data_IF_704675296601
#
_entry.id   IF_704675296601
#
_cell.length_a   1.000
_cell.length_b   1.000
_cell.length_c   1.000
_cell.angle_alpha   90.00
_cell.angle_beta   90.00
_cell.angle_gamma   90.00
#
_symmetry.space_group_name_H-M   'P 1'
#
loop_
_entity.id
_entity.type
_entity.pdbx_description
1 polymer ?
#
# COMPACT_ATOMS: atom_id res chain seq x y z
N UNK A 1 -9.31 -9.59 -8.02
CA UNK A 1 -7.96 -9.45 -8.39
C UNK A 1 -7.47 -7.97 -7.63
N UNK A 2 -6.69 -8.37 -7.00
CA UNK A 2 -5.66 -7.10 -6.46
C UNK A 2 -5.10 -6.75 -7.55
N UNK A 3 -5.24 -5.45 -7.89
CA UNK A 3 -4.14 -4.40 -8.74
C UNK A 3 -3.31 -3.79 -8.12
N UNK A 4 -2.00 -3.96 -8.25
CA UNK A 4 -0.72 -2.85 -7.57
C UNK A 4 -0.17 -2.20 -8.84
N UNK A 5 -0.56 -0.87 -7.83
CA UNK A 5 0.46 0.47 -9.18
C UNK A 5 1.26 0.62 -8.36
N UNK A 6 2.53 1.12 -8.92
CA UNK A 6 3.64 1.94 -8.21
C UNK A 6 3.61 3.58 -8.94
N UNK A 7 3.61 3.97 -8.06
CA UNK A 7 4.18 5.43 -8.44
C UNK A 7 5.71 5.92 -7.71
N UNK A 8 6.42 6.69 -8.67
CA UNK A 8 7.88 6.78 -8.66
C UNK A 8 8.11 8.26 -8.27
N UNK A 9 8.94 8.94 -7.54
CA UNK A 9 9.43 9.98 -7.58
C UNK A 9 11.07 9.96 -8.42
N UNK A 10 11.43 11.33 -8.95
CA UNK A 10 12.75 11.33 -9.47
C UNK A 10 13.72 11.78 -7.76
N UNK A 11 14.44 11.00 -7.38
CA UNK A 11 15.56 11.79 -6.51
C UNK A 11 16.24 12.51 -7.00
N UNK A 12 16.20 13.71 -6.09
CA UNK A 12 17.08 15.22 -6.21
C UNK A 12 18.49 14.97 -6.10
N UNK A 13 19.32 13.57 -5.68
CA UNK A 13 20.34 13.88 -5.15
C UNK A 13 21.12 13.02 -6.60
N UNK A 14 20.35 12.10 -7.52
CA UNK A 14 20.95 11.47 -8.46
C UNK A 14 20.25 11.38 -10.00
N UNK A 15 18.98 12.06 -9.99
CA UNK A 15 18.06 11.89 -10.93
C UNK A 15 17.26 10.47 -10.99
N UNK A 16 17.51 9.90 -10.10
CA UNK A 16 16.98 8.22 -9.98
C UNK A 16 15.74 8.13 -9.72
N UNK A 17 14.71 7.44 -10.51
CA UNK A 17 13.31 6.87 -9.82
C UNK A 17 13.42 6.19 -9.18
N UNK A 18 12.88 6.99 -8.17
CA UNK A 18 12.37 5.91 -6.62
C UNK A 18 11.03 5.57 -6.75
N UNK A 19 10.59 4.24 -6.17
CA UNK A 19 9.10 3.97 -6.28
C UNK A 19 9.06 4.66 -4.47
N UNK A 20 8.22 5.63 -4.72
CA UNK A 20 7.58 5.87 -2.94
C UNK A 20 6.48 5.10 -2.93
N UNK A 21 5.49 5.33 -3.43
CA UNK A 21 3.62 4.80 -2.71
C UNK A 21 3.37 3.16 -4.06
N UNK A 22 3.05 2.59 -2.91
CA UNK A 22 2.15 1.09 -3.72
C UNK A 22 0.98 1.49 -3.45
N UNK A 23 -0.08 1.45 -4.62
CA UNK A 23 -1.28 1.81 -4.57
C UNK A 23 -1.73 -0.11 -4.76
N UNK A 24 -3.12 0.24 -4.16
CA UNK A 24 -3.54 -1.64 -3.93
C UNK A 24 -4.93 -1.27 -3.65
N UNK A 25 -5.30 -1.20 -5.76
CA UNK A 25 -6.81 -1.35 -5.98
C UNK A 25 -7.61 -2.64 -5.39
N UNK A 26 -8.22 -2.39 -4.49
CA UNK A 26 -9.22 -3.41 -3.84
C UNK A 26 -10.69 -2.99 -3.57
N UNK A 27 -11.67 -4.09 -4.12
CA UNK A 27 -12.75 -3.74 -4.02
C UNK A 27 -13.78 -5.07 -2.87
N UNK A 28 -14.11 -4.51 -2.09
CA UNK A 28 -14.90 -5.63 -0.77
C UNK A 28 -13.73 -5.86 -0.13
N UNK A 29 -13.04 -5.39 0.98
CA UNK A 29 -12.12 -5.86 2.05
C UNK A 29 -12.65 -6.11 3.19
N UNK A 30 -12.38 -7.32 3.44
CA UNK A 30 -12.77 -7.88 4.69
C UNK A 30 -12.13 -7.50 5.59
N UNK A 31 -12.59 -6.23 6.69
CA UNK A 31 -11.95 -5.20 7.39
C UNK A 31 -11.45 -5.77 8.73
N UNK A 32 -12.11 -7.42 8.78
CA UNK A 32 -11.98 -8.41 10.26
C UNK A 32 -10.47 -9.10 9.67
N UNK A 33 -9.73 -8.91 8.47
CA UNK A 33 -8.86 -9.83 8.35
C UNK A 33 -7.12 -9.57 7.84
N UNK A 34 -6.19 -9.87 7.97
CA UNK A 34 -5.13 -9.42 7.09
C UNK A 34 -5.50 -9.46 5.44
N UNK A 35 -4.77 -8.42 4.79
CA UNK A 35 -4.48 -9.02 3.41
C UNK A 35 -3.36 -9.25 3.29
N UNK A 36 -3.11 -10.25 2.22
CA UNK A 36 -1.57 -10.61 1.82
C UNK A 36 -1.71 -10.06 0.11
N UNK A 37 -0.10 -9.45 0.10
CA UNK A 37 0.33 -9.03 -0.93
C UNK A 37 1.24 -9.43 -1.37
N UNK A 38 1.61 -9.84 -2.44
CA UNK A 38 2.75 -10.57 -3.26
C UNK A 38 3.52 -9.32 -3.97
N UNK A 39 4.62 -9.12 -3.03
CA UNK A 39 5.18 -8.08 -3.71
C UNK A 39 6.43 -8.03 -5.10
N UNK A 40 6.18 -9.26 -5.49
CA UNK A 40 6.63 -9.99 -6.86
C UNK A 40 5.88 -10.02 -7.84
N UNK A 41 4.74 -9.82 -7.24
CA UNK A 41 3.63 -10.07 -8.03
C UNK A 41 4.24 -8.48 -9.44
N UNK A 42 3.12 -8.65 -10.68
CA UNK A 42 3.70 -7.69 -11.70
C UNK A 42 2.62 -6.97 -11.43
N UNK A 43 2.96 -5.33 -11.44
CA UNK A 43 2.81 -4.06 -11.19
C UNK A 43 2.96 -2.79 -11.99
N UNK A 44 1.52 -1.85 -12.19
CA UNK A 44 1.57 -1.01 -13.48
C UNK A 44 2.29 0.23 -12.34
N UNK A 45 3.06 0.74 -13.08
CA UNK A 45 4.38 2.17 -13.36
C UNK A 45 2.64 3.32 -13.43
N UNK A 46 2.54 4.09 -12.72
CA UNK A 46 1.60 5.19 -12.62
C UNK A 46 2.29 6.29 -12.15
N UNK A 47 1.92 7.64 -12.54
CA UNK A 47 1.86 8.97 -12.52
C UNK A 47 1.05 9.66 -11.38
N UNK A 48 1.49 10.62 -10.33
CA UNK A 48 0.50 11.36 -9.68
C UNK A 48 -0.53 12.11 -9.97
N UNK A 49 -0.75 12.27 -11.48
CA UNK A 49 -1.55 12.65 -12.33
C UNK A 49 -2.70 11.70 -12.68
N UNK A 50 -2.15 10.10 -12.84
CA UNK A 50 -2.79 9.05 -12.82
C UNK A 50 -3.48 8.62 -11.72
N UNK A 51 -2.98 9.26 -10.72
CA UNK A 51 -3.43 8.65 -9.29
C UNK A 51 -5.00 9.76 -8.63
N UNK A 52 -4.62 11.01 -8.99
CA UNK A 52 -5.38 11.72 -8.33
C UNK A 52 -7.14 11.84 -8.69
N UNK A 53 -7.37 10.19 -9.52
CA UNK A 53 -9.09 10.22 -9.66
C UNK A 53 -9.98 10.75 -8.82
N UNK A 54 -10.84 10.28 -8.66
CA UNK A 54 -12.48 10.69 -7.44
C UNK A 54 -12.29 9.16 -6.84
N UNK A 55 -11.30 8.13 -6.69
CA UNK A 55 -11.70 7.12 -5.78
C UNK A 55 -11.40 6.81 -4.72
N UNK A 56 -11.83 6.41 -3.82
CA UNK A 56 -11.95 6.37 -2.11
C UNK A 56 -10.48 5.65 -1.63
N UNK A 57 -9.75 6.50 -1.00
CA UNK A 57 -8.36 5.72 -0.52
C UNK A 57 -8.16 6.07 0.82
N UNK A 58 -7.34 4.81 1.30
CA UNK A 58 -6.95 5.37 2.77
C UNK A 58 -5.93 4.54 2.67
N UNK A 59 -4.92 5.34 3.31
CA UNK A 59 -3.93 5.04 3.84
C UNK A 59 -3.24 4.17 4.70
N UNK A 60 -2.53 3.16 4.29
CA UNK A 60 -2.07 2.29 6.19
C UNK A 60 -1.37 2.94 6.67
N UNK A 61 -1.57 2.57 7.81
CA UNK A 61 -0.41 3.16 9.17
C UNK A 61 0.88 2.11 9.03
N UNK A 62 1.71 2.93 9.49
CA UNK A 62 3.40 2.10 9.86
C UNK A 62 2.72 0.60 10.67
N UNK A 63 1.98 0.77 11.79
CA UNK A 63 1.98 -0.39 12.61
C UNK A 63 0.82 -1.48 12.46
N UNK A 64 0.36 -1.21 10.92
CA UNK A 64 -0.29 -2.41 10.41
C UNK A 64 0.05 -2.97 9.37
N UNK A 65 1.70 -3.12 9.66
CA UNK A 65 2.17 -4.15 8.65
C UNK A 65 2.43 -5.00 9.48
N UNK A 66 2.55 -6.34 8.66
CA UNK A 66 3.24 -7.85 9.01
C UNK A 66 3.64 -8.54 8.36
N UNK A 67 4.66 -9.15 9.12
CA UNK A 67 6.05 -9.74 7.86
C UNK A 67 5.34 -11.58 8.20
N UNK A 68 5.66 -12.19 6.94
CA UNK A 68 5.55 -13.98 7.20
C UNK A 68 6.80 -14.26 6.87
N UNK A 69 7.14 -14.55 8.46
CA UNK A 69 8.51 -15.88 8.10
C UNK A 69 8.48 -17.19 7.47
N UNK A 70 7.58 -17.54 7.30
CA UNK A 70 7.32 -18.65 5.71
C UNK A 70 7.57 -18.21 4.72
N UNK A 71 7.06 -16.54 3.94
CA UNK A 71 6.52 -16.10 2.88
C UNK A 71 7.27 -14.75 2.75
N UNK A 72 8.50 -15.09 2.29
CA UNK A 72 9.91 -13.87 2.34
C UNK A 72 9.46 -12.52 1.20
N UNK A 73 8.41 -13.25 0.49
CA UNK A 73 7.90 -11.77 -0.88
C UNK A 73 6.66 -11.49 -0.45
N UNK A 74 6.15 -11.74 0.72
CA UNK A 74 4.27 -11.83 1.21
C UNK A 74 4.56 -9.86 2.30
N UNK A 75 3.94 -9.34 2.27
CA UNK A 75 3.50 -9.04 2.95
C UNK A 75 2.00 -8.60 3.46
N UNK A 76 1.96 -8.75 5.07
CA UNK A 76 0.33 -8.57 5.49
C UNK A 76 0.11 -7.04 5.68
N UNK A 77 -1.23 -6.72 5.57
CA UNK A 77 -1.90 -5.25 6.05
C UNK A 77 -3.12 -6.28 7.30
N UNK A 78 -2.76 -5.67 8.44
CA UNK A 78 -3.79 -5.95 8.92
C UNK A 78 -5.01 -4.75 9.23
N UNK A 79 -6.02 -5.01 8.01
CA UNK A 79 -6.90 -4.22 8.02
C UNK A 79 -7.81 -4.09 9.29
N UNK A 80 -8.02 -4.95 10.40
CA UNK A 80 -8.29 -3.94 11.27
C UNK A 80 -8.08 -2.74 12.24
N UNK A 81 -6.62 -3.07 12.33
CA UNK A 81 -5.53 -1.73 12.61
C UNK A 81 -5.85 -0.66 11.35
N UNK A 82 -5.99 -0.58 10.10
CA UNK A 82 -6.14 0.27 9.39
C UNK A 82 -7.35 1.21 9.52
N UNK A 83 -8.74 -0.37 9.61
CA UNK A 83 -9.91 0.47 9.93
C UNK A 83 -9.87 0.95 11.10
N UNK A 84 -8.94 1.39 12.03
CA UNK A 84 -9.31 1.64 13.58
C UNK A 84 -8.54 3.04 13.49
N UNK A 85 -7.70 2.90 12.75
CA UNK A 85 -6.94 4.71 12.15
C UNK A 85 -7.58 4.91 11.63
N UNK A 86 -8.47 4.65 10.28
CA UNK A 86 -9.06 5.49 9.86
C UNK A 86 -9.98 6.52 10.74
N UNK A 87 -11.07 5.62 11.34
CA UNK A 87 -11.96 6.20 12.28
C UNK A 87 -11.25 7.58 13.40
N UNK A 88 -9.76 7.02 13.56
CA UNK A 88 -9.46 8.06 14.51
C UNK A 88 -9.22 9.20 13.37
N UNK A 89 -8.65 9.06 13.13
CA UNK A 89 -8.32 9.94 11.71
C UNK A 89 -9.24 11.29 11.42
N UNK A 90 -10.78 10.16 11.20
CA UNK A 90 -12.22 10.79 11.01
C UNK A 90 -12.45 11.48 12.28
N UNK A 91 -12.15 11.41 13.28
CA UNK A 91 -12.71 11.50 14.34
C UNK A 91 -14.27 11.27 14.74
N UNK A 92 -14.70 9.94 13.55
CA UNK A 92 -15.62 9.68 13.54
C UNK A 92 -16.15 7.93 14.80
N UNK A 93 -17.22 8.02 14.60
CA UNK A 93 -17.41 6.97 15.67
C UNK A 93 -17.52 5.75 14.42
N UNK A 94 -17.34 4.44 15.09
CA UNK A 94 -17.42 3.05 14.05
C UNK A 94 -18.02 3.04 12.88
N UNK A 95 -19.75 3.44 13.53
CA UNK A 95 -21.00 3.09 12.73
C UNK A 95 -20.87 4.50 12.02
N UNK A 96 -19.98 5.90 11.93
CA UNK A 96 -20.13 7.10 11.01
C UNK A 96 -19.14 6.76 9.40
N UNK A 97 -18.54 5.70 9.62
CA UNK A 97 -17.51 5.82 8.25
C UNK A 97 -17.96 4.37 7.59
N UNK A 98 -18.37 4.92 6.64
CA UNK A 98 -18.68 3.38 5.13
C UNK A 98 -17.26 3.36 4.90
N UNK A 99 -16.82 2.30 5.21
CA UNK A 99 -15.43 1.85 4.59
C UNK A 99 -16.10 0.57 3.87
N UNK A 100 -16.74 0.33 3.05
CA UNK A 100 -17.57 -0.16 1.91
C UNK A 100 -17.09 0.62 0.13
N UNK A 101 -17.05 1.73 0.35
CA UNK A 101 -17.28 2.28 -0.45
C UNK A 101 -15.24 2.90 -0.58
N UNK A 102 -14.35 1.94 -0.11
CA UNK A 102 -13.09 2.28 -0.02
C UNK A 102 -12.42 0.97 -1.77
N UNK A 103 -11.77 1.88 -2.24
CA UNK A 103 -11.28 1.18 -3.46
C UNK A 103 -9.93 1.26 -3.78
N UNK A 104 -9.25 1.77 -2.74
CA UNK A 104 -7.56 1.66 -3.21
C UNK A 104 -7.32 1.79 -1.47
N UNK A 105 -6.10 0.86 -1.36
CA UNK A 105 -5.30 1.18 -0.19
C UNK A 105 -3.84 1.83 -0.61
N UNK A 106 -3.40 3.32 0.14
CA UNK A 106 -2.30 3.73 0.03
C UNK A 106 -1.16 3.30 0.70
N UNK A 107 -0.22 3.13 -0.01
CA UNK A 107 1.27 2.39 0.74
C UNK A 107 2.19 3.16 0.68
N UNK A 108 3.00 3.48 1.90
CA UNK A 108 4.31 3.93 1.51
C UNK A 108 5.52 3.09 1.64
N UNK A 109 6.01 3.61 0.53
CA UNK A 109 7.33 1.98 0.46
C UNK A 109 8.24 2.54 1.59
N UNK A 110 8.58 3.48 2.25
CA UNK A 110 9.43 3.77 3.25
C UNK A 110 8.99 3.09 4.37
N UNK A 111 7.68 3.05 4.79
CA UNK A 111 7.01 2.72 5.66
C UNK A 111 7.43 1.31 6.45
N UNK A 112 7.02 0.62 4.94
CA UNK A 112 7.15 -1.16 4.82
C UNK A 112 8.69 -0.97 5.32
N UNK A 113 9.83 -0.73 4.54
CA UNK A 113 11.14 -0.89 4.49
C UNK A 113 11.09 -0.83 6.12
N UNK A 114 10.71 -0.06 6.65
CA UNK A 114 11.31 0.67 7.84
C UNK A 114 10.92 -0.64 9.08
N UNK A 115 9.13 -0.63 8.75
CA UNK A 115 8.87 -1.27 9.67
C UNK A 115 8.70 -3.37 9.58
N UNK A 116 9.23 -3.40 8.34
CA UNK A 116 9.47 -4.73 8.10
C UNK A 116 11.28 -5.45 8.18
N UNK A 117 11.63 -3.80 8.06
CA UNK A 117 13.22 -4.05 7.80
C UNK A 117 13.45 -4.75 6.82
N UNK A 118 13.12 -4.46 5.53
CA UNK A 118 12.82 -4.90 4.33
C UNK A 118 13.20 -4.48 3.00
N UNK A 119 14.04 -4.71 2.25
CA UNK A 119 14.26 -4.04 1.21
C UNK A 119 13.36 -3.65 -0.34
N UNK A 120 12.31 -3.23 -0.35
CA UNK A 120 11.29 -3.70 -1.11
C UNK A 120 11.38 -3.10 -2.63
N UNK A 121 12.33 -1.81 -2.17
CA UNK A 121 12.20 -1.08 -3.54
C UNK A 121 13.53 -2.39 -4.89
N UNK A 122 14.50 -2.74 -3.98
CA UNK A 122 15.28 -3.52 -4.75
C UNK A 122 14.46 -4.75 -5.56
N UNK A 123 13.64 -5.01 -5.06
CA UNK A 123 12.63 -6.35 -6.06
C UNK A 123 11.48 -5.38 -7.26
N UNK A 124 10.86 -4.15 -6.53
CA UNK A 124 10.63 -3.35 -7.69
C UNK A 124 11.25 -3.10 -8.57
N UNK A 125 12.33 -2.36 -8.49
CA UNK A 125 13.59 -1.63 -9.30
C UNK A 125 13.33 -2.92 -10.50
N UNK A 126 14.08 -4.11 -10.15
CA UNK A 126 14.36 -4.99 -10.64
C UNK A 126 13.03 -5.69 -11.87
N UNK A 127 12.01 -5.46 -11.66
CA UNK A 127 10.93 -5.67 -12.69
C UNK A 127 10.66 -4.74 -13.40
N UNK A 128 10.99 -3.64 -13.56
CA UNK A 128 10.72 -2.67 -14.38
C UNK A 128 11.76 -2.42 -15.70
N UNK A 129 12.85 -3.05 -15.54
CA UNK A 129 13.97 -3.41 -16.03
C UNK A 129 13.93 -4.38 -17.45
N UNK A 130 13.02 -5.60 -17.43
CA UNK A 130 12.66 -6.64 -18.14
C UNK A 130 11.07 -6.49 -18.74
#
# INVERSE_FOLDING_TARGET
MLKIKVIYEESGEDGLLNPVWMIVDCHSLDWNKTLTIDITAPFQRITYDEFEGEHPSITVPDFAYTRYESKEHHIGIMLPLVKKAAFRAANVLPSELDLSSVERLVLRISDIEDVLQYSIRTIIRAKCDT
#
